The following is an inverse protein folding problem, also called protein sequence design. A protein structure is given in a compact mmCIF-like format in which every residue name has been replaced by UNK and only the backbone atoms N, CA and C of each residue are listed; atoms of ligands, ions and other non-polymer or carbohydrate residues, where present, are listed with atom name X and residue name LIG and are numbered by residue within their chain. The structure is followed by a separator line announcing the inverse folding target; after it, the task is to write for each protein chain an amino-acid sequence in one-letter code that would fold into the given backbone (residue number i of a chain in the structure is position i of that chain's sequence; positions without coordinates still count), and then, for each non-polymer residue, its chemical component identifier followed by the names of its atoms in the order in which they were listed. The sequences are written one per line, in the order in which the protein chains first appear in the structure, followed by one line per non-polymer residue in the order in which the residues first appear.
data_IF_806592949147
#
_entry.id   IF_806592949147
#
_cell.length_a   1.000
_cell.length_b   1.000
_cell.length_c   1.000
_cell.angle_alpha   90.00
_cell.angle_beta   90.00
_cell.angle_gamma   90.00
#
_symmetry.space_group_name_H-M   'P 1'
#
loop_
_entity.id
_entity.type
_entity.pdbx_description
1 polymer ?
#
# COMPACT_ATOMS: atom_id res chain seq x y z
N UNK A 1 -2.82 4.70 -4.66
CA UNK A 1 -1.48 3.54 -3.90
C UNK A 1 -1.08 3.37 -5.17
N UNK A 2 0.23 2.81 -5.35
CA UNK A 2 1.28 2.13 -6.10
C UNK A 2 2.08 1.05 -5.86
N UNK A 3 2.12 -0.04 -6.39
CA UNK A 3 3.32 -0.98 -6.38
C UNK A 3 4.59 -0.28 -6.25
N UNK A 4 5.52 -1.10 -5.59
CA UNK A 4 7.02 -0.61 -5.92
C UNK A 4 7.22 -1.40 -7.37
N UNK A 5 6.60 -2.59 -7.47
CA UNK A 5 7.07 -3.33 -8.77
C UNK A 5 6.90 -2.38 -9.77
N UNK A 6 5.79 -1.92 -9.82
CA UNK A 6 5.62 -0.78 -10.94
C UNK A 6 6.24 0.74 -10.70
N UNK A 7 6.22 1.15 -9.96
CA UNK A 7 7.82 2.15 -9.65
C UNK A 7 8.91 1.79 -10.45
N UNK A 8 9.30 0.59 -10.14
CA UNK A 8 10.39 -0.17 -10.70
C UNK A 8 10.00 -0.10 -12.34
N UNK A 9 9.50 -0.42 -12.68
CA UNK A 9 8.78 -0.68 -14.26
C UNK A 9 8.96 1.08 -15.10
N UNK A 10 8.42 1.77 -14.45
CA UNK A 10 8.30 3.33 -15.05
C UNK A 10 9.88 4.15 -14.45
N UNK A 11 10.41 3.35 -14.18
CA UNK A 11 12.02 4.18 -13.75
C UNK A 11 12.56 3.63 -14.67
N UNK A 12 12.80 1.91 -15.11
CA UNK A 12 13.19 1.54 -16.53
C UNK A 12 12.84 1.94 -17.48
N UNK A 13 11.33 2.58 -17.51
CA UNK A 13 11.01 3.00 -18.91
C UNK A 13 11.61 4.44 -19.41
N UNK A 14 11.97 5.39 -18.33
CA UNK A 14 12.47 6.90 -18.11
C UNK A 14 13.87 6.56 -18.54
N UNK A 15 14.33 5.64 -18.10
CA UNK A 15 15.91 5.24 -18.68
C UNK A 15 16.14 4.46 -20.11
N UNK A 16 15.47 3.91 -20.70
CA UNK A 16 15.44 3.47 -21.65
C UNK A 16 14.62 4.50 -22.63
N UNK A 17 14.09 5.18 -22.66
CA UNK A 17 13.01 6.38 -23.50
C UNK A 17 13.44 7.64 -22.81
N UNK A 18 14.71 8.40 -22.43
CA UNK A 18 14.89 9.60 -22.29
C UNK A 18 14.33 11.02 -22.59
N UNK A 19 14.11 10.39 -24.49
CA UNK A 19 13.07 11.70 -25.14
C UNK A 19 11.87 11.69 -24.88
N UNK A 20 10.97 10.62 -23.87
CA UNK A 20 9.82 11.04 -23.53
C UNK A 20 10.06 11.31 -22.10
N UNK A 21 10.88 11.19 -21.15
CA UNK A 21 10.56 11.35 -19.52
C UNK A 21 11.57 12.13 -19.16
N UNK A 22 12.35 12.91 -20.06
CA UNK A 22 13.63 13.63 -19.58
C UNK A 22 12.50 14.86 -19.17
N UNK A 23 13.02 15.15 -17.76
CA UNK A 23 12.40 16.89 -17.37
C UNK A 23 10.29 16.25 -17.06
N UNK A 24 10.04 15.07 -16.97
CA UNK A 24 9.25 15.01 -16.92
C UNK A 24 8.46 15.06 -15.22
N UNK A 25 7.66 15.33 -15.10
CA UNK A 25 6.65 14.85 -13.76
C UNK A 25 5.73 13.84 -13.65
N UNK A 26 5.44 12.61 -13.29
CA UNK A 26 4.27 11.97 -13.45
C UNK A 26 3.89 11.68 -12.23
N UNK A 27 2.64 11.25 -12.04
CA UNK A 27 1.97 10.84 -11.02
C UNK A 27 1.17 9.22 -10.66
N UNK A 28 1.81 8.62 -10.44
CA UNK A 28 2.01 6.69 -10.65
C UNK A 28 0.80 6.33 -9.34
N UNK A 29 -0.50 5.88 -9.80
CA UNK A 29 -1.67 5.69 -9.16
C UNK A 29 -1.63 4.15 -10.14
N UNK A 30 -2.00 3.09 -9.22
CA UNK A 30 -2.62 1.86 -9.36
C UNK A 30 -3.67 1.06 -8.35
N UNK A 31 -4.00 1.84 -7.59
CA UNK A 31 -5.54 2.28 -7.25
C UNK A 31 -5.75 3.11 -6.60
N UNK A 32 -7.28 3.65 -6.11
CA UNK A 32 -7.67 4.51 -5.00
C UNK A 32 -8.67 3.93 -4.81
N UNK A 33 -8.52 3.92 -3.31
CA UNK A 33 -9.30 3.28 -2.11
C UNK A 33 -9.73 3.83 -0.88
N UNK A 34 -10.24 4.23 -0.72
CA UNK A 34 -11.08 3.95 1.14
C UNK A 34 -10.25 3.19 1.85
N UNK A 35 -9.91 3.81 3.38
CA UNK A 35 -9.60 2.53 4.15
C UNK A 35 -10.45 1.46 4.29
N UNK A 36 -12.05 1.65 4.25
CA UNK A 36 -12.88 0.82 4.17
C UNK A 36 -13.00 -0.28 3.03
N UNK A 37 -12.84 -0.14 1.67
CA UNK A 37 -12.70 -0.74 0.79
C UNK A 37 -11.32 -1.16 0.41
N UNK A 38 -9.99 -0.43 1.07
CA UNK A 38 -9.15 -1.37 1.37
C UNK A 38 -8.96 -2.78 2.43
N UNK A 39 -9.89 -2.51 3.22
CA UNK A 39 -10.09 -3.57 4.09
C UNK A 39 -11.26 -4.81 3.48
N UNK A 40 -12.07 -4.06 3.12
CA UNK A 40 -12.85 -5.35 2.54
C UNK A 40 -12.11 -6.34 1.44
N UNK A 41 -11.23 -5.54 0.16
CA UNK A 41 -10.47 -6.39 -0.19
C UNK A 41 -9.42 -7.35 0.17
N UNK A 42 -8.64 -6.69 1.14
CA UNK A 42 -7.80 -7.38 2.21
C UNK A 42 -8.90 -8.13 3.00
N UNK A 43 -9.81 -8.48 3.30
CA UNK A 43 -10.69 -9.42 4.10
C UNK A 43 -10.81 -10.60 3.11
N UNK A 44 -11.46 -10.02 1.95
CA UNK A 44 -11.42 -11.15 0.87
C UNK A 44 -10.20 -12.18 0.33
N UNK A 45 -9.15 -11.65 0.30
CA UNK A 45 -8.09 -12.06 -0.62
C UNK A 45 -6.91 -12.35 0.77
N UNK A 46 -7.11 -12.39 1.67
CA UNK A 46 -6.36 -12.83 2.76
C UNK A 46 -7.07 -13.50 4.24
N UNK A 47 -8.22 -13.24 4.39
CA UNK A 47 -8.94 -13.93 5.04
C UNK A 47 -9.60 -13.45 6.23
N UNK A 48 -9.30 -12.16 6.81
CA UNK A 48 -8.99 -11.40 8.35
C UNK A 48 -8.90 -9.81 7.66
N UNK A 49 -9.54 -9.28 8.48
CA UNK A 49 -9.43 -7.84 8.68
C UNK A 49 -8.07 -6.83 8.90
N UNK A 50 -8.23 -6.09 8.13
CA UNK A 50 -7.01 -5.55 8.48
C UNK A 50 -6.54 -4.82 9.95
N UNK A 51 -5.28 -5.07 10.27
CA UNK A 51 -4.43 -4.52 11.53
C UNK A 51 -4.79 -3.17 11.42
N UNK A 52 -6.05 -2.34 12.11
CA UNK A 52 -5.91 -0.97 12.54
C UNK A 52 -5.20 -0.82 13.48
N UNK A 53 -3.82 0.21 13.79
CA UNK A 53 -3.38 0.37 15.05
C UNK A 53 -4.89 1.28 16.01
N UNK A 54 -4.65 0.64 17.50
CA UNK A 54 -5.90 1.31 17.87
C UNK A 54 -5.81 3.31 18.18
N UNK A 55 -6.86 3.62 18.09
CA UNK A 55 -7.11 5.23 17.87
C UNK A 55 -6.27 6.06 18.78
N UNK A 56 -5.28 5.37 20.26
CA UNK A 56 -4.61 6.55 20.92
C UNK A 56 -3.10 6.23 20.44
N UNK A 57 -2.84 4.93 19.30
CA UNK A 57 -1.72 4.92 18.98
C UNK A 57 -1.44 5.81 17.90
N UNK A 58 -2.63 5.63 17.09
CA UNK A 58 -2.87 6.39 15.40
C UNK A 58 -2.50 7.47 15.65
N UNK A 59 -3.47 8.69 17.08
CA UNK A 59 -3.31 9.88 17.09
C UNK A 59 -1.84 10.32 17.69
N UNK A 60 -0.83 9.74 18.58
CA UNK A 60 0.78 9.74 19.12
C UNK A 60 1.38 9.82 17.58
N UNK A 61 1.51 8.87 17.02
CA UNK A 61 2.41 8.73 15.73
C UNK A 61 1.55 10.19 14.86
N UNK A 62 1.03 10.41 14.89
CA UNK A 62 0.35 11.61 14.06
C UNK A 62 0.72 13.22 14.63
N UNK A 63 0.58 12.82 16.03
CA UNK A 63 1.64 14.16 17.12
C UNK A 63 2.78 14.42 16.99
N UNK A 64 3.24 13.09 17.04
CA UNK A 64 4.96 13.02 16.74
C UNK A 64 5.16 12.94 15.61
N UNK A 65 4.73 12.29 14.27
CA UNK A 65 5.27 13.06 12.95
C UNK A 65 4.58 14.34 12.34
N UNK A 66 4.07 15.10 13.14
CA UNK A 66 3.31 15.78 12.67
C UNK A 66 3.62 16.60 11.24
N UNK A 67 5.35 17.08 11.34
CA UNK A 67 5.52 17.91 9.79
C UNK A 67 5.93 16.88 8.95
N UNK A 68 5.22 15.24 8.40
CA UNK A 68 5.51 14.40 7.82
C UNK A 68 4.11 13.69 7.35
N UNK A 69 4.61 12.23 8.04
CA UNK A 69 2.93 11.40 8.38
C UNK A 69 1.59 12.20 8.66
N UNK A 70 1.49 12.97 9.41
CA UNK A 70 0.61 13.47 10.14
C UNK A 70 0.16 14.29 9.61
N UNK A 71 0.83 15.45 8.68
CA UNK A 71 -0.11 16.16 7.36
C UNK A 71 -0.03 15.37 6.06
N UNK A 72 0.66 14.37 6.23
CA UNK A 72 0.33 13.18 4.88
C UNK A 72 -1.06 12.70 5.26
N UNK A 73 -1.47 12.20 6.23
CA UNK A 73 -2.60 11.70 6.61
C UNK A 73 -3.96 12.63 6.52
N UNK A 74 -3.23 14.02 6.93
CA UNK A 74 -4.56 15.27 6.88
C UNK A 74 -4.96 15.04 5.16
N UNK A 75 -3.71 15.46 4.35
CA UNK A 75 -4.00 16.10 3.24
C UNK A 75 -4.38 14.69 2.58
N UNK A 76 -4.59 13.39 3.09
CA UNK A 76 -5.61 12.10 1.99
C UNK A 76 -6.61 12.15 2.37
N UNK A 77 -6.87 12.66 3.96
CA UNK A 77 -8.72 12.84 4.00
C UNK A 77 -9.47 14.47 3.48
N UNK A 78 -8.74 15.21 3.29
CA UNK A 78 -9.04 15.79 2.56
C UNK A 78 -9.23 16.34 1.47
N UNK A 79 -8.09 15.82 0.86
CA UNK A 79 -7.75 16.39 -1.01
C UNK A 79 -8.24 14.95 -1.92
N UNK A 80 -7.41 13.41 -1.30
CA UNK A 80 -6.93 12.67 -2.24
C UNK A 80 -6.18 12.64 -2.66
N UNK A 81 -5.54 11.56 -2.92
CA UNK A 81 -4.17 11.49 -3.89
C UNK A 81 -4.44 11.81 -5.45
N UNK A 82 -5.87 11.90 -6.02
CA UNK A 82 -6.15 13.02 -7.53
C UNK A 82 -5.22 12.25 -8.64
N UNK A 83 -4.85 10.97 -8.60
CA UNK A 83 -4.16 10.03 -9.59
C UNK A 83 -5.29 9.60 -10.82
N UNK A 84 -4.70 9.70 -11.82
CA UNK A 84 -5.24 9.21 -12.95
C UNK A 84 -4.95 7.41 -12.94
N UNK A 85 -5.89 6.79 -12.42
CA UNK A 85 -5.73 4.98 -12.57
C UNK A 85 -5.60 4.72 -13.68
N UNK A 86 -6.82 5.45 -14.70
CA UNK A 86 -7.11 4.54 -15.70
C UNK A 86 -5.77 5.03 -17.08
N UNK A 87 -5.29 6.42 -16.97
CA UNK A 87 -4.22 7.03 -17.52
C UNK A 87 -3.04 6.55 -17.11
N UNK A 88 -2.93 5.94 -16.10
CA UNK A 88 -1.87 5.22 -15.99
C UNK A 88 -1.23 3.23 -16.01
N UNK A 89 -2.66 2.87 -16.33
CA UNK A 89 -2.88 1.64 -17.07
C UNK A 89 -2.73 1.40 -18.52
N UNK A 90 -3.06 2.96 -18.91
CA UNK A 90 -2.78 2.52 -20.43
C UNK A 90 -1.43 2.58 -20.40
N UNK A 91 -0.51 2.94 -19.97
CA UNK A 91 0.84 3.68 -19.94
C UNK A 91 1.57 1.97 -19.48
N UNK A 92 0.79 1.02 -18.24
CA UNK A 92 1.50 -0.02 -18.32
C UNK A 92 0.22 -1.37 -17.75
N UNK A 93 -0.20 -1.80 -18.71
CA UNK A 93 -1.50 -3.13 -18.29
C UNK A 93 -1.13 -3.84 -17.29
N UNK A 94 0.18 -4.15 -17.22
CA UNK A 94 0.20 -5.12 -15.85
C UNK A 94 0.02 -3.94 -14.72
N UNK A 95 -0.21 -2.95 -14.39
CA UNK A 95 -0.18 -2.12 -12.79
C UNK A 95 -1.10 -2.56 -12.27
N UNK A 96 -0.56 -3.21 -11.17
CA UNK A 96 -1.61 -3.92 -9.83
C UNK A 96 -2.12 -2.82 -9.30
N UNK A 97 -3.40 -3.25 -9.14
CA UNK A 97 -4.29 -2.83 -7.93
C UNK A 97 -3.94 -3.23 -6.90
N UNK A 98 -4.32 -2.80 -5.68
CA UNK A 98 -4.33 -3.41 -4.72
C UNK A 98 -4.89 -4.28 -4.44
N UNK A 99 -5.84 -5.77 -4.95
CA UNK A 99 -6.42 -6.72 -5.29
C UNK A 99 -4.66 -7.68 -5.67
N UNK A 100 -5.01 -7.40 -7.01
CA UNK A 100 -3.53 -7.95 -7.65
C UNK A 100 -2.36 -7.95 -6.78
N UNK A 101 -2.20 -7.27 -6.12
CA UNK A 101 -0.56 -6.86 -5.37
C UNK A 101 -0.78 -7.51 -4.22
N UNK A 102 -2.07 -7.93 -3.50
CA UNK A 102 -2.24 -9.04 -2.42
C UNK A 102 -1.97 -10.30 -2.85
N UNK A 103 -2.67 -10.50 -3.97
CA UNK A 103 -2.66 -12.14 -4.08
C UNK A 103 -1.06 -12.25 -4.81
N UNK A 104 -0.94 -11.64 -5.23
CA UNK A 104 0.90 -11.69 -5.69
C UNK A 104 1.91 -11.82 -4.35
N UNK A 105 1.68 -11.37 -3.05
CA UNK A 105 2.02 -11.32 -1.75
C UNK A 105 1.41 -11.90 -0.95
N UNK A 106 0.63 -12.52 -1.46
CA UNK A 106 -0.56 -13.21 -0.26
C UNK A 106 0.50 -14.02 0.63
N UNK A 107 1.27 -14.95 0.13
CA UNK A 107 2.33 -15.78 0.69
C UNK A 107 2.78 -15.28 1.72
N UNK A 108 3.32 -14.32 2.09
CA UNK A 108 4.18 -13.67 2.65
C UNK A 108 3.46 -13.29 4.32
N UNK A 109 2.06 -12.88 3.73
CA UNK A 109 0.80 -12.52 5.05
C UNK A 109 0.96 -13.88 5.48
N UNK A 110 0.64 -15.07 5.22
CA UNK A 110 0.29 -16.03 5.67
C UNK A 110 1.19 -17.01 6.29
N UNK A 111 3.19 -16.61 5.86
CA UNK A 111 3.82 -16.93 6.91
C UNK A 111 4.27 -16.06 8.02
N UNK A 112 4.02 -14.94 7.89
CA UNK A 112 4.19 -13.84 8.92
C UNK A 112 2.90 -14.63 10.03
N UNK A 113 1.54 -14.78 9.50
CA UNK A 113 0.36 -15.38 10.33
C UNK A 113 1.44 -16.88 11.17
N UNK A 114 2.20 -17.71 10.45
CA UNK A 114 2.41 -18.60 10.92
C UNK A 114 3.49 -18.84 11.81
N UNK A 115 4.26 -17.61 11.46
CA UNK A 115 5.04 -17.76 13.26
C UNK A 115 4.61 -16.86 14.42
N UNK A 116 3.47 -15.63 14.06
CA UNK A 116 3.17 -14.99 15.28
C UNK A 116 2.53 -16.44 16.14
N UNK A 117 1.31 -16.84 15.61
CA UNK A 117 0.87 -18.22 16.11
C UNK A 117 1.76 -19.05 16.86
N UNK A 118 3.11 -19.51 16.53
CA UNK A 118 4.12 -20.13 16.89
C UNK A 118 4.70 -19.83 18.31
N UNK A 119 5.01 -18.03 18.20
CA UNK A 119 5.48 -17.21 19.06
C UNK A 119 4.32 -17.38 20.53
N UNK A 120 3.28 -17.37 19.88
CA UNK A 120 1.67 -17.09 21.05
C UNK A 120 1.81 -18.56 22.02
N UNK A 121 1.74 -18.96 21.66
CA UNK A 121 2.38 -20.92 21.67
C UNK A 121 3.35 -21.00 22.84
N UNK A 122 4.11 -20.37 22.25
CA UNK A 122 5.81 -20.54 23.30
C UNK A 122 5.58 -19.54 24.20
N UNK A 123 4.64 -18.44 24.46
CA UNK A 123 4.64 -17.75 25.23
C UNK A 123 3.76 -18.75 26.53
N UNK A 124 2.70 -18.83 26.00
CA UNK A 124 1.62 -19.61 26.92
C UNK A 124 1.51 -21.21 27.20
N UNK A 125 2.98 -21.76 26.22
CA UNK A 125 3.46 -23.13 27.14
C UNK A 125 4.53 -23.11 28.03
N UNK A 126 5.13 -21.95 28.72
CA UNK A 126 5.94 -21.63 29.72
C UNK A 126 5.05 -21.68 30.90
N UNK A 127 4.11 -21.62 31.10
CA UNK A 127 3.31 -21.46 32.42
C UNK A 127 2.89 -22.59 33.08
#
# INVERSE_FOLDING_TARGET
MVSTKDIGWFAAQSLFHPEKYRDAASTHVGDELTQREADAIYTEVIGQRMGLAACPIANAVKFVLKYSVGDMFKWFGDEGYGGDVQGCRNYNLKMQDFRAWLEENKRSFQEKRKLAAKSAVFVHGLG
#
